data_IF_641118403132
#
_entry.id   IF_641118403132
#
_cell.length_a   1.000
_cell.length_b   1.000
_cell.length_c   1.000
_cell.angle_alpha   90.00
_cell.angle_beta   90.00
_cell.angle_gamma   90.00
#
_symmetry.space_group_name_H-M   'P 1'
#
loop_
_entity.id
_entity.type
_entity.pdbx_description
1 polymer ?
#
# COMPACT_ATOMS: atom_id res chain seq x y z
N UNK A 1 -16.20 0.38 -0.51
CA UNK A 1 -17.00 1.22 0.79
C UNK A 1 -15.75 0.61 2.03
N UNK A 2 -15.12 2.14 2.67
CA UNK A 2 -13.82 1.95 4.12
C UNK A 2 -14.32 2.67 5.23
N UNK A 3 -14.94 2.14 6.30
CA UNK A 3 -15.41 2.84 7.17
C UNK A 3 -15.36 1.94 8.32
N UNK A 4 -15.48 2.55 9.61
CA UNK A 4 -15.15 1.71 11.15
C UNK A 4 -16.33 0.24 11.14
N UNK A 5 -17.73 0.60 10.14
CA UNK A 5 -18.44 -0.79 10.18
C UNK A 5 -18.24 -2.23 9.54
N UNK A 6 -17.09 -1.66 8.24
CA UNK A 6 -16.52 -2.20 7.45
C UNK A 6 -15.99 -3.44 7.60
N UNK A 7 -14.82 -2.32 8.37
CA UNK A 7 -13.89 -2.74 9.39
C UNK A 7 -14.70 -3.95 9.97
N UNK A 8 -15.14 -3.39 10.82
CA UNK A 8 -15.53 -4.74 11.98
C UNK A 8 -16.76 -5.61 11.34
N UNK A 9 -16.95 -5.78 10.48
CA UNK A 9 -17.10 -6.86 9.41
C UNK A 9 -16.09 -7.99 9.13
N UNK A 10 -14.86 -6.97 8.54
CA UNK A 10 -13.76 -8.15 8.05
C UNK A 10 -12.58 -8.01 9.31
N UNK A 11 -12.58 -7.85 10.41
CA UNK A 11 -11.95 -8.19 11.60
C UNK A 11 -12.44 -9.72 11.81
N UNK A 12 -13.94 -10.30 11.70
CA UNK A 12 -14.22 -11.35 12.03
C UNK A 12 -12.96 -12.32 11.46
N UNK A 13 -12.79 -12.15 9.99
CA UNK A 13 -12.39 -13.37 9.19
C UNK A 13 -10.36 -13.06 9.54
N UNK A 14 -10.62 -11.72 9.43
CA UNK A 14 -8.86 -11.27 10.28
C UNK A 14 -8.29 -11.81 11.43
N UNK A 15 -9.33 -12.38 12.79
CA UNK A 15 -8.85 -13.04 13.85
C UNK A 15 -8.99 -14.58 13.61
N UNK A 16 -9.40 -14.64 12.63
CA UNK A 16 -9.06 -16.53 11.96
C UNK A 16 -7.89 -16.90 11.84
N UNK A 17 -7.19 -16.15 10.64
CA UNK A 17 -6.08 -16.39 10.42
C UNK A 17 -4.99 -16.53 11.14
N UNK A 18 -4.29 -17.55 11.13
CA UNK A 18 -2.76 -17.36 12.29
C UNK A 18 -1.72 -16.04 11.95
N UNK A 19 -1.35 -16.37 10.24
CA UNK A 19 -0.37 -15.02 10.01
C UNK A 19 -1.54 -14.27 8.81
N UNK A 20 -0.50 -12.98 9.14
CA UNK A 20 -1.62 -11.96 8.32
C UNK A 20 -0.14 -11.55 7.61
N UNK A 21 -0.54 -11.03 6.59
CA UNK A 21 0.58 -10.75 5.42
C UNK A 21 -0.10 -9.81 4.69
N UNK A 22 1.08 -8.70 4.11
CA UNK A 22 2.45 -8.37 4.45
C UNK A 22 2.68 -8.42 6.19
N UNK A 23 3.66 -8.69 6.72
CA UNK A 23 4.36 -8.50 7.67
C UNK A 23 4.51 -6.91 8.05
N UNK A 24 4.75 -6.48 9.15
CA UNK A 24 4.66 -5.38 10.16
C UNK A 24 6.26 -5.14 9.56
N UNK A 25 6.56 -4.07 9.15
CA UNK A 25 7.71 -3.97 8.83
C UNK A 25 8.37 -2.92 9.82
N UNK A 26 9.76 -2.86 10.47
CA UNK A 26 10.03 -1.76 11.00
C UNK A 26 9.50 -0.16 10.80
N UNK A 27 9.40 -0.08 11.38
CA UNK A 27 8.42 2.16 11.26
C UNK A 27 9.33 2.81 11.99
N UNK A 28 9.85 3.90 10.85
CA UNK A 28 10.33 5.12 11.66
C UNK A 28 9.55 6.09 11.92
N UNK A 29 9.51 6.89 12.08
CA UNK A 29 8.22 8.60 12.45
C UNK A 29 9.04 8.85 11.39
N UNK A 30 8.91 9.24 10.28
CA UNK A 30 9.70 10.29 9.63
C UNK A 30 8.50 10.93 8.91
N UNK A 31 7.53 11.02 9.32
CA UNK A 31 6.43 11.93 8.88
C UNK A 31 6.25 13.24 9.05
N UNK A 32 6.87 13.43 9.71
CA UNK A 32 7.10 15.41 9.26
C UNK A 32 8.08 15.73 8.06
N UNK A 33 9.12 15.35 8.39
CA UNK A 33 10.06 15.03 7.10
C UNK A 33 9.26 14.90 5.59
N UNK A 34 8.58 13.72 5.57
CA UNK A 34 8.19 13.22 4.25
C UNK A 34 6.61 14.30 3.94
N UNK A 35 6.16 14.83 4.71
CA UNK A 35 5.26 16.06 4.45
C UNK A 35 5.85 17.16 4.09
N UNK A 36 6.80 17.78 4.68
CA UNK A 36 7.84 18.49 4.27
C UNK A 36 8.13 18.80 3.02
N UNK A 37 8.87 17.48 3.03
CA UNK A 37 9.82 16.74 1.47
C UNK A 37 8.56 17.09 0.05
N UNK A 38 7.35 16.47 0.49
CA UNK A 38 6.44 16.64 -0.31
C UNK A 38 5.79 18.04 -0.87
N UNK A 39 5.57 18.74 0.40
CA UNK A 39 5.16 20.09 0.40
C UNK A 39 6.09 20.71 -0.51
N UNK A 40 7.51 20.46 -0.46
CA UNK A 40 8.53 21.55 -0.66
C UNK A 40 8.47 21.18 -2.41
N UNK A 41 8.44 19.87 -2.71
CA UNK A 41 7.98 19.44 -4.05
C UNK A 41 6.89 19.80 -4.64
N UNK A 42 5.96 20.26 -4.13
CA UNK A 42 4.43 20.95 -4.17
C UNK A 42 5.05 21.83 -5.24
N UNK A 43 5.31 23.26 -4.06
CA UNK A 43 5.83 24.13 -4.48
C UNK A 43 6.99 24.32 -5.33
N UNK A 44 7.68 23.73 -5.74
CA UNK A 44 8.79 24.22 -6.63
C UNK A 44 8.16 23.29 -7.98
N UNK A 45 7.18 22.49 -7.91
CA UNK A 45 6.69 22.26 -9.18
C UNK A 45 5.58 23.53 -9.56
N UNK A 46 4.91 24.08 -8.57
CA UNK A 46 4.10 25.39 -8.96
C UNK A 46 5.26 26.46 -9.32
N UNK A 47 6.10 27.03 -8.70
CA UNK A 47 6.88 27.89 -9.41
C UNK A 47 7.92 27.49 -10.75
N UNK A 48 8.29 26.17 -10.76
CA UNK A 48 8.25 26.01 -12.52
C UNK A 48 7.49 26.24 -13.43
N UNK A 49 6.24 25.33 -12.97
CA UNK A 49 4.93 25.71 -13.81
C UNK A 49 4.40 27.51 -14.15
N UNK A 50 4.82 28.30 -13.20
CA UNK A 50 4.76 29.85 -13.50
C UNK A 50 5.95 30.47 -14.10
N UNK A 51 7.55 30.04 -13.69
CA UNK A 51 8.31 30.35 -14.89
C UNK A 51 8.15 29.89 -16.03
N UNK A 52 7.91 28.39 -16.56
CA UNK A 52 7.97 27.50 -17.75
C UNK A 52 6.91 27.10 -18.61
N UNK A 53 5.61 26.94 -17.89
CA UNK A 53 4.49 26.43 -18.16
C UNK A 53 4.41 26.67 -19.25
N UNK A 54 3.84 27.99 -20.01
CA UNK A 54 3.38 28.52 -21.56
C UNK A 54 4.46 28.28 -22.16
N UNK A 55 5.37 28.30 -22.08
CA UNK A 55 6.82 27.88 -23.15
C UNK A 55 6.64 26.18 -23.26
N UNK A 56 6.80 26.04 -22.14
CA UNK A 56 6.31 24.48 -22.12
C UNK A 56 5.32 23.77 -23.42
N UNK A 57 4.35 23.91 -23.01
CA UNK A 57 2.90 23.46 -23.29
C UNK A 57 3.06 23.73 -24.68
N UNK A 58 3.51 25.28 -24.89
CA UNK A 58 3.88 25.11 -26.78
C UNK A 58 4.73 24.71 -27.62
N UNK A 59 5.64 24.47 -26.35
CA UNK A 59 6.76 23.47 -27.02
C UNK A 59 6.48 22.21 -27.42
N UNK A 60 5.37 21.57 -26.49
CA UNK A 60 4.96 20.08 -26.83
C UNK A 60 3.95 20.64 -27.50
N UNK A 61 3.19 21.29 -27.53
CA UNK A 61 1.94 21.33 -29.20
C UNK A 61 2.82 21.25 -30.42
N UNK A 62 3.69 22.36 -30.60
CA UNK A 62 4.35 22.27 -31.74
C UNK A 62 5.18 21.01 -31.94
N UNK A 63 5.51 20.23 -31.11
CA UNK A 63 6.22 18.95 -31.39
C UNK A 63 4.80 17.78 -31.95
N UNK A 64 3.43 18.08 -31.51
CA UNK A 64 2.67 17.10 -31.68
C UNK A 64 2.79 17.44 -33.62
N UNK A 65 2.13 18.78 -33.34
CA UNK A 65 2.07 19.06 -34.37
C UNK A 65 2.88 19.14 -35.84
N UNK A 66 4.37 18.98 -35.50
CA UNK A 66 5.81 18.42 -36.35
C UNK A 66 6.03 17.05 -36.55
N UNK A 67 4.91 16.26 -35.53
CA UNK A 67 5.11 14.89 -35.93
C UNK A 67 6.41 14.51 -34.99
N UNK A 68 6.65 15.25 -34.13
CA UNK A 68 8.36 15.03 -32.99
C UNK A 68 7.84 14.17 -32.12
N UNK A 69 6.20 14.21 -31.09
CA UNK A 69 6.07 13.44 -30.33
C UNK A 69 4.58 12.97 -31.26
N UNK A 70 4.33 11.81 -30.34
CA UNK A 70 3.36 10.88 -30.84
C UNK A 70 1.76 10.96 -30.59
N UNK A 71 1.42 11.55 -31.35
CA UNK A 71 -0.30 11.76 -31.59
C UNK A 71 -0.79 10.79 -30.91
N UNK A 72 -0.80 9.61 -30.91
CA UNK A 72 -1.54 8.65 -30.43
C UNK A 72 -1.40 8.77 -28.39
N UNK A 73 -0.08 9.07 -28.02
CA UNK A 73 0.19 9.32 -26.97
C UNK A 73 -0.31 10.50 -26.47
N UNK A 74 0.29 11.82 -27.02
CA UNK A 74 -0.35 13.16 -26.73
C UNK A 74 -1.55 13.48 -27.53
N UNK A 75 -2.34 14.11 -26.87
CA UNK A 75 -3.04 14.39 -27.26
C UNK A 75 -3.85 15.90 -26.95
N UNK A 76 -4.11 17.08 -27.72
CA UNK A 76 -4.38 17.93 -27.21
C UNK A 76 -5.71 17.91 -26.12
N UNK A 77 -6.46 17.39 -26.27
CA UNK A 77 -7.05 17.36 -24.97
C UNK A 77 -7.18 17.08 -23.78
N UNK A 78 -6.31 15.90 -23.39
CA UNK A 78 -6.36 16.07 -22.29
C UNK A 78 -4.84 16.91 -21.66
N UNK A 79 -4.19 17.22 -22.63
CA UNK A 79 -3.08 18.42 -22.63
C UNK A 79 -3.54 19.55 -21.83
N UNK A 80 -4.64 20.21 -22.73
CA UNK A 80 -5.68 21.22 -22.14
C UNK A 80 -6.46 21.37 -20.19
N UNK A 81 -6.76 19.93 -20.49
CA UNK A 81 -7.18 19.31 -19.10
C UNK A 81 -5.98 20.00 -18.13
N UNK A 82 -5.31 18.76 -18.59
CA UNK A 82 -3.80 18.85 -17.39
C UNK A 82 -3.07 20.27 -17.53
N UNK A 83 -3.17 21.67 -18.23
CA UNK A 83 -3.23 22.90 -17.86
C UNK A 83 -3.98 23.41 -17.41
N UNK A 84 -5.32 23.22 -17.47
CA UNK A 84 -6.17 23.23 -16.35
C UNK A 84 -5.66 23.04 -14.82
N UNK A 85 -5.48 21.82 -14.68
CA UNK A 85 -4.84 21.42 -13.58
C UNK A 85 -3.81 22.29 -12.98
N UNK A 86 -3.30 22.04 -13.69
CA UNK A 86 -1.77 22.94 -13.68
C UNK A 86 -1.98 24.72 -13.08
N UNK A 87 -3.03 25.20 -13.46
CA UNK A 87 -3.79 26.92 -12.85
C UNK A 87 -3.98 26.49 -11.55
N UNK A 88 -4.87 25.57 -11.11
CA UNK A 88 -5.83 25.20 -10.03
C UNK A 88 -4.63 24.97 -8.93
N UNK A 89 -3.67 24.07 -9.77
CA UNK A 89 -2.79 23.66 -8.57
C UNK A 89 -1.79 24.35 -8.12
N UNK A 90 -1.13 25.62 -9.09
CA UNK A 90 -0.36 26.15 -8.73
C UNK A 90 -0.74 27.75 -7.98
N UNK A 91 -2.01 28.06 -7.97
CA UNK A 91 -2.55 28.76 -7.03
C UNK A 91 -2.76 28.19 -5.50
N UNK A 92 -2.79 27.21 -5.50
CA UNK A 92 -2.65 26.63 -3.95
C UNK A 92 -2.23 25.11 -4.18
N UNK A 93 -0.61 24.87 -4.44
CA UNK A 93 -0.57 23.80 -4.04
C UNK A 93 -0.43 23.11 -3.04
N UNK A 94 -0.91 21.51 -3.35
CA UNK A 94 -1.51 21.00 -2.21
C UNK A 94 -0.91 19.37 -2.68
N UNK A 95 -0.93 18.11 -1.52
CA UNK A 95 -1.04 17.06 -2.01
C UNK A 95 -2.02 16.09 -1.60
N UNK A 96 -3.17 17.18 -0.92
CA UNK A 96 -4.33 16.47 -0.23
C UNK A 96 -5.55 15.60 -1.71
N UNK A 97 -5.38 16.59 -2.54
CA UNK A 97 -5.71 16.02 -3.97
C UNK A 97 -4.90 14.58 -4.72
N UNK A 98 -5.60 13.94 -5.37
CA UNK A 98 -4.73 13.35 -6.34
C UNK A 98 -4.09 14.41 -7.91
N UNK A 99 -3.12 13.77 -8.26
CA UNK A 99 -2.33 14.44 -9.35
C UNK A 99 -3.37 14.40 -10.41
N UNK A 100 -3.41 14.90 -11.39
CA UNK A 100 -3.51 14.58 -12.46
C UNK A 100 -3.22 13.40 -13.69
N UNK A 101 -3.85 12.24 -13.80
CA UNK A 101 -3.46 11.09 -14.58
C UNK A 101 -2.60 11.55 -15.30
N UNK A 102 -2.35 11.98 -16.23
CA UNK A 102 -1.66 12.13 -17.48
C UNK A 102 -0.26 13.29 -16.69
N UNK A 103 -0.02 14.02 -15.23
CA UNK A 103 1.31 14.79 -14.77
C UNK A 103 2.35 13.61 -15.12
N UNK A 104 2.38 12.26 -15.14
CA UNK A 104 3.79 11.55 -15.53
C UNK A 104 3.69 11.72 -16.91
N UNK A 105 2.93 11.83 -18.35
CA UNK A 105 3.37 11.98 -19.24
C UNK A 105 4.35 13.31 -20.02
N UNK A 106 4.66 14.21 -18.87
CA UNK A 106 5.66 15.43 -18.86
C UNK A 106 6.57 15.11 -18.36
N UNK A 107 7.22 13.88 -17.42
CA UNK A 107 8.18 13.77 -17.26
C UNK A 107 9.87 13.58 -18.15
N UNK A 108 10.40 13.78 -18.24
CA UNK A 108 11.60 13.49 -19.27
C UNK A 108 12.16 12.26 -19.96
N UNK A 109 11.46 11.26 -18.93
CA UNK A 109 11.65 10.09 -19.33
C UNK A 109 9.92 9.77 -20.56
N UNK A 110 9.45 10.18 -19.83
CA UNK A 110 8.16 9.79 -20.74
C UNK A 110 7.61 10.65 -21.81
N UNK A 111 8.73 12.11 -22.37
CA UNK A 111 8.51 12.76 -23.18
C UNK A 111 9.73 12.02 -24.37
N UNK A 112 10.80 11.44 -24.01
CA UNK A 112 11.50 10.88 -24.44
C UNK A 112 11.18 9.51 -25.42
N UNK A 113 10.25 8.72 -24.44
CA UNK A 113 9.47 7.85 -24.82
C UNK A 113 8.77 7.78 -25.85
N UNK A 114 7.79 8.94 -25.73
CA UNK A 114 7.14 9.48 -26.47
C UNK A 114 7.32 10.27 -28.05
N UNK A 115 8.45 10.53 -27.70
CA UNK A 115 9.45 11.26 -29.48
C UNK A 115 9.65 10.00 -30.43
N UNK A 116 9.59 10.58 -31.57
CA UNK A 116 10.32 9.77 -32.68
C UNK A 116 11.04 9.17 -32.85
N UNK A 117 11.95 8.16 -32.94
CA UNK A 117 13.16 7.98 -33.10
C UNK A 117 14.10 9.07 -34.06
N UNK A 118 13.01 9.51 -34.95
CA UNK A 118 14.09 10.34 -36.07
C UNK A 118 14.27 11.64 -35.57
N UNK A 119 13.58 12.03 -34.40
CA UNK A 119 13.93 13.34 -33.98
C UNK A 119 13.99 13.78 -32.57
N UNK A 120 14.93 12.75 -32.42
CA UNK A 120 14.87 12.09 -30.54
C UNK A 120 15.75 13.54 -30.06
N UNK A 121 16.60 14.25 -30.84
CA UNK A 121 17.69 15.24 -30.56
C UNK A 121 16.34 16.38 -30.36
N UNK A 122 15.33 16.75 -30.74
CA UNK A 122 14.07 17.37 -30.58
C UNK A 122 13.23 17.50 -29.79
N UNK A 123 13.55 16.25 -28.92
CA UNK A 123 12.27 15.94 -27.71
C UNK A 123 12.15 17.30 -26.82
N UNK A 124 11.28 17.87 -26.75
CA UNK A 124 10.64 19.00 -26.02
C UNK A 124 10.84 18.68 -24.62
N UNK A 125 12.02 19.87 -23.88
CA UNK A 125 12.58 19.88 -22.25
C UNK A 125 11.91 20.89 -21.73
N UNK A 126 11.95 20.83 -20.61
CA UNK A 126 11.70 21.98 -19.60
C UNK A 126 12.29 21.82 -18.09
N UNK A 127 13.07 22.82 -17.42
CA UNK A 127 13.27 22.71 -15.78
C UNK A 127 11.58 22.00 -15.40
N UNK A 128 10.21 22.15 -15.79
CA UNK A 128 9.46 21.75 -15.42
C UNK A 128 9.38 19.92 -14.89
N UNK A 129 9.66 19.40 -16.05
CA UNK A 129 10.55 18.00 -16.38
C UNK A 129 10.65 17.25 -15.05
N UNK A 130 11.76 17.79 -14.40
CA UNK A 130 12.51 17.67 -13.35
C UNK A 130 11.62 17.83 -11.79
N UNK A 131 10.73 18.55 -11.76
CA UNK A 131 10.10 18.88 -10.56
C UNK A 131 9.05 18.51 -10.75
N UNK A 132 8.06 17.72 -11.90
CA UNK A 132 7.51 16.63 -11.94
C UNK A 132 8.22 15.21 -11.80
N UNK A 133 9.05 15.04 -12.01
CA UNK A 133 9.53 13.66 -11.67
C UNK A 133 9.24 13.85 -9.90
N UNK A 134 10.17 14.98 -9.30
CA UNK A 134 10.68 15.36 -7.57
C UNK A 134 9.20 15.20 -7.18
N UNK A 135 7.76 15.65 -7.79
CA UNK A 135 6.73 15.77 -7.23
C UNK A 135 6.23 14.24 -7.01
N UNK A 136 6.46 13.62 -8.46
CA UNK A 136 5.68 12.68 -8.11
C UNK A 136 6.44 11.29 -7.12
N UNK A 137 7.85 11.57 -7.41
CA UNK A 137 8.38 10.62 -6.29
C UNK A 137 8.37 10.99 -4.73
N UNK A 138 8.13 12.68 -4.44
CA UNK A 138 7.54 12.64 -3.14
C UNK A 138 6.28 11.92 -2.55
N UNK A 139 5.28 12.24 -3.28
CA UNK A 139 4.13 11.54 -3.68
C UNK A 139 4.39 9.79 -3.26
N UNK A 140 4.81 9.42 -3.88
CA UNK A 140 4.74 7.46 -3.94
C UNK A 140 5.70 7.62 -2.35
N UNK A 141 6.33 8.53 -2.14
CA UNK A 141 7.26 8.09 -0.51
C UNK A 141 5.91 8.62 0.63
N UNK A 142 5.31 9.28 0.27
CA UNK A 142 4.12 9.28 1.14
C UNK A 142 3.20 8.06 1.08
N UNK A 143 2.21 7.96 0.40
CA UNK A 143 1.92 6.56 -0.31
C UNK A 143 2.49 5.49 0.34
N UNK A 144 3.72 5.32 0.30
CA UNK A 144 4.50 4.31 1.05
C UNK A 144 4.52 4.01 2.51
N UNK A 145 4.45 5.15 2.79
CA UNK A 145 4.51 5.30 4.34
C UNK A 145 2.52 5.35 4.93
N UNK A 146 1.53 5.78 4.12
CA UNK A 146 0.70 5.39 4.40
C UNK A 146 0.01 4.45 4.75
N UNK A 147 0.33 3.21 3.34
CA UNK A 147 0.30 1.38 3.41
C UNK A 147 1.18 0.98 4.54
N UNK A 148 2.53 1.62 4.98
CA UNK A 148 3.43 0.74 5.89
C UNK A 148 2.44 1.36 7.27
N UNK A 149 1.68 2.24 7.67
CA UNK A 149 0.83 2.71 8.64
C UNK A 149 -0.48 2.14 8.86
N UNK A 150 -1.37 1.82 7.72
CA UNK A 150 -2.36 0.88 7.61
C UNK A 150 -2.26 -0.13 7.79
N UNK A 151 -0.94 -1.19 7.53
CA UNK A 151 -0.69 -2.30 7.90
C UNK A 151 -0.39 -2.26 9.44
N UNK A 152 0.44 -1.96 9.60
CA UNK A 152 1.15 -2.05 11.03
C UNK A 152 -0.96 -1.67 11.94
N UNK A 153 -1.32 -0.83 11.81
CA UNK A 153 -3.14 -0.52 12.06
C UNK A 153 -3.58 -1.92 12.43
N UNK A 154 -3.86 -2.58 11.27
CA UNK A 154 -5.06 -3.66 10.86
C UNK A 154 -3.93 -4.95 11.69
N UNK A 155 -2.31 -4.85 11.64
CA UNK A 155 -1.89 -5.80 12.88
C UNK A 155 -2.89 -5.65 14.77
N UNK A 156 -1.82 -4.16 14.65
CA UNK A 156 -2.81 -3.79 16.30
C UNK A 156 -4.04 -3.73 16.30
N UNK A 157 -5.09 -3.79 15.54
CA UNK A 157 -6.47 -4.22 15.40
C UNK A 157 -7.12 -5.63 15.72
N UNK A 158 -6.07 -6.20 14.96
CA UNK A 158 -6.70 -7.68 15.06
C UNK A 158 -5.62 -8.35 16.32
N UNK A 159 -4.59 -7.39 16.50
CA UNK A 159 -4.11 -8.45 18.03
C UNK A 159 -5.19 -8.26 19.70
N UNK A 160 -5.36 -6.40 19.54
CA UNK A 160 -6.26 -5.92 20.37
C UNK A 160 -7.67 -6.63 20.23
N UNK A 161 -8.45 -6.91 18.88
CA UNK A 161 -9.29 -7.91 18.79
C UNK A 161 -9.23 -9.06 19.51
N UNK A 162 -8.35 -10.06 19.59
CA UNK A 162 -7.90 -11.58 19.96
C UNK A 162 -8.07 -11.35 21.21
N UNK A 163 -7.25 -10.20 21.70
CA UNK A 163 -7.10 -10.31 23.23
C UNK A 163 -8.44 -10.07 24.00
N UNK A 164 -9.36 -8.57 23.47
CA UNK A 164 -10.48 -8.68 23.92
C UNK A 164 -11.27 -9.80 23.85
N UNK A 165 -11.51 -10.41 22.94
CA UNK A 165 -12.50 -11.63 22.52
C UNK A 165 -11.72 -13.00 23.67
N UNK A 166 -10.85 -13.15 24.22
CA UNK A 166 -10.15 -14.36 24.74
C UNK A 166 -10.84 -13.87 26.26
N UNK A 167 -10.47 -11.83 26.84
CA UNK A 167 -11.18 -11.84 27.69
C UNK A 167 -12.93 -11.75 27.86
N UNK A 168 -13.03 -11.49 26.78
CA UNK A 168 -14.69 -11.52 27.12
C UNK A 168 -15.42 -13.75 26.89
N UNK A 169 -14.48 -14.26 26.70
CA UNK A 169 -14.77 -15.80 26.59
C UNK A 169 -14.58 -16.12 27.95
N UNK A 170 -13.52 -16.29 28.74
CA UNK A 170 -12.85 -16.13 30.38
C UNK A 170 -14.17 -15.73 30.83
N UNK A 171 -14.83 -14.39 31.01
CA UNK A 171 -15.90 -13.75 31.88
C UNK A 171 -17.03 -14.64 32.13
N UNK A 172 -17.30 -14.64 30.32
CA UNK A 172 -18.18 -15.79 30.28
C UNK A 172 -18.23 -17.11 30.21
N UNK A 173 -17.56 -17.64 30.45
CA UNK A 173 -16.98 -18.70 30.97
C UNK A 173 -17.42 -19.73 29.45
N UNK A 174 -17.02 -19.28 28.15
CA UNK A 174 -17.28 -19.56 26.80
C UNK A 174 -16.04 -19.78 26.70
N UNK A 175 -15.84 -21.81 25.86
CA UNK A 175 -15.37 -22.29 25.13
C UNK A 175 -15.82 -23.18 23.84
N UNK A 176 -15.24 -22.37 23.07
CA UNK A 176 -15.47 -23.18 21.53
C UNK A 176 -14.74 -24.71 21.05
N UNK A 177 -14.88 -25.76 20.60
CA UNK A 177 -14.32 -26.41 20.16
C UNK A 177 -12.71 -26.12 19.44
N UNK A 178 -13.00 -24.58 18.82
CA UNK A 178 -11.87 -24.22 18.43
C UNK A 178 -10.88 -23.66 19.17
N UNK A 179 -11.19 -23.14 20.49
CA UNK A 179 -10.75 -22.97 21.69
C UNK A 179 -9.67 -23.97 22.30
N UNK A 180 -10.24 -25.63 22.29
CA UNK A 180 -10.07 -26.53 22.74
C UNK A 180 -8.60 -27.40 22.05
N UNK A 181 -9.06 -27.03 20.83
CA UNK A 181 -8.01 -26.86 19.79
C UNK A 181 -6.76 -26.21 19.63
N UNK A 182 -7.09 -25.40 19.87
CA UNK A 182 -6.05 -24.10 20.10
C UNK A 182 -5.25 -24.20 21.17
N UNK A 183 -6.10 -24.51 22.00
CA UNK A 183 -5.60 -24.60 23.81
C UNK A 183 -4.54 -25.68 23.67
N UNK A 184 -4.70 -26.90 22.78
CA UNK A 184 -3.77 -27.85 22.99
C UNK A 184 -2.67 -27.75 21.86
N UNK A 185 -3.26 -26.88 20.85
CA UNK A 185 -2.08 -27.01 20.17
C UNK A 185 -0.51 -25.37 20.88
N UNK A 186 -1.16 -24.84 21.57
CA UNK A 186 -0.46 -23.99 22.41
C UNK A 186 0.50 -24.65 23.33
N UNK A 187 -0.66 -25.13 24.19
CA UNK A 187 0.38 -26.35 24.99
C UNK A 187 1.48 -27.15 24.90
N UNK A 188 1.53 -27.67 23.67
CA UNK A 188 2.55 -28.17 23.07
C UNK A 188 3.94 -27.64 22.42
N UNK A 189 3.49 -26.36 22.22
CA UNK A 189 4.56 -25.83 21.86
C UNK A 189 5.08 -24.92 23.00
N UNK A 190 5.13 -24.86 24.02
CA UNK A 190 4.94 -24.25 25.52
C UNK A 190 6.54 -24.92 26.58
N UNK A 191 6.45 -24.70 27.43
CA UNK A 191 7.99 -24.89 28.11
C UNK A 191 7.65 -25.65 28.85
N UNK A 192 5.93 -26.65 29.13
CA UNK A 192 6.12 -27.38 28.87
C UNK A 192 5.81 -28.88 28.40
N UNK A 193 5.68 -28.64 26.91
CA UNK A 193 5.41 -29.32 26.03
C UNK A 193 6.03 -30.83 25.43
N UNK A 194 7.46 -31.10 26.30
CA UNK A 194 8.04 -32.13 26.54
C UNK A 194 6.75 -33.42 27.41
N UNK A 195 6.75 -32.89 28.50
CA UNK A 195 5.87 -33.31 29.78
C UNK A 195 4.66 -33.89 29.28
N UNK A 196 4.02 -32.98 28.49
CA UNK A 196 2.63 -32.88 28.45
C UNK A 196 2.71 -33.72 27.27
N UNK A 197 3.50 -33.92 26.21
CA UNK A 197 3.45 -34.99 24.85
C UNK A 197 4.09 -36.47 25.67
N UNK A 198 4.66 -36.57 26.60
CA UNK A 198 4.92 -37.66 27.14
C UNK A 198 3.76 -38.14 27.92
N UNK A 199 3.07 -37.36 28.56
CA UNK A 199 1.52 -38.15 29.39
C UNK A 199 0.54 -38.39 28.63
N UNK A 200 0.13 -37.59 27.37
CA UNK A 200 -0.40 -37.92 26.15
C UNK A 200 -0.66 -39.19 25.40
N UNK A 201 1.04 -39.27 24.90
CA UNK A 201 1.61 -40.45 24.78
C UNK A 201 1.31 -41.94 25.23
N UNK A 202 1.49 -41.76 26.36
CA UNK A 202 1.03 -43.00 27.80
C UNK A 202 -0.13 -42.90 28.02
N UNK A 203 -1.22 -41.99 27.56
CA UNK A 203 -2.24 -42.05 28.06
C UNK A 203 -3.00 -42.41 26.56
N UNK A 204 -2.51 -42.52 25.62
CA UNK A 204 -2.91 -42.58 24.24
C UNK A 204 -1.69 -43.37 23.49
N UNK A 205 -1.58 -44.37 23.75
CA UNK A 205 -0.46 -45.25 22.84
C UNK A 205 -1.10 -45.40 21.52
N UNK A 206 -1.98 -45.57 20.54
CA UNK A 206 -2.84 -45.22 19.35
C UNK A 206 -3.52 -44.48 19.27
N UNK A 207 -3.53 -44.03 18.21
CA UNK A 207 -4.42 -42.56 17.53
C UNK A 207 -4.72 -42.88 16.13
N UNK A 208 -6.38 -43.33 15.84
CA UNK A 208 -6.82 -43.64 15.18
C UNK A 208 -7.43 -42.13 14.41
N UNK A 209 -7.18 -41.44 13.43
CA UNK A 209 -7.15 -40.08 12.90
C UNK A 209 -8.31 -40.57 11.95
N UNK A 210 -9.56 -40.56 11.72
CA UNK A 210 -11.04 -40.80 10.55
C UNK A 210 -10.76 -39.09 9.89
N UNK A 211 -11.35 -39.57 8.51
CA UNK A 211 -11.21 -38.15 7.45
C UNK A 211 -10.20 -37.15 7.79
N UNK A 212 -8.93 -38.04 7.65
CA UNK A 212 -7.41 -37.65 7.69
C UNK A 212 -7.22 -35.78 6.17
N UNK A 213 -8.65 -36.20 5.16
CA UNK A 213 -8.32 -35.11 4.26
C UNK A 213 -9.15 -33.77 4.91
N UNK A 214 -9.77 -33.64 5.67
CA UNK A 214 -10.28 -32.62 6.49
C UNK A 214 -9.60 -32.47 8.25
N UNK A 215 -8.50 -32.62 8.34
CA UNK A 215 -7.23 -32.16 9.30
C UNK A 215 -7.09 -30.74 8.31
N UNK A 216 -6.79 -29.63 9.45
CA UNK A 216 -6.15 -28.40 9.53
C UNK A 216 -4.83 -28.25 9.77
N UNK A 217 -3.67 -27.61 8.92
CA UNK A 217 -2.55 -27.34 9.95
C UNK A 217 -1.71 -27.51 11.45
N UNK A 218 -2.93 -26.83 12.08
CA UNK A 218 -2.88 -26.94 12.91
C UNK A 218 -3.24 -28.50 13.91
N UNK A 219 -4.49 -29.11 13.50
CA UNK A 219 -4.94 -30.19 14.13
C UNK A 219 -3.51 -31.48 13.67
N UNK A 220 -3.16 -30.98 12.25
CA UNK A 220 -2.14 -31.47 12.19
C UNK A 220 -0.75 -31.43 13.06
N UNK A 221 -0.26 -30.16 13.25
CA UNK A 221 0.59 -30.06 14.58
C UNK A 221 0.38 -30.70 15.51
N UNK A 222 -0.95 -30.69 16.33
CA UNK A 222 -1.10 -32.06 17.45
C UNK A 222 -0.68 -33.24 17.09
N UNK A 223 -1.04 -34.04 16.34
CA UNK A 223 -0.88 -35.27 15.97
C UNK A 223 1.11 -35.39 15.86
N UNK A 224 1.75 -34.41 15.23
CA UNK A 224 3.02 -34.75 14.66
C UNK A 224 3.59 -34.77 15.67
#
# INVERSE_FOLDING_TARGET
SGGPEALASDLRALVRHPTLLPAVAATTDDSAELLQAVHAAANALAAAFQAHGTAFFDAIMSAIDGGILSKVSYKPEWLASLWHWFENFAAAPSFNTAPHAKLPKLTAAELAAGTNKKFADRTPASPMSHEIDGYLTALARVEAWRSRRRIALLHALRDDAIARLGLLKRQRRVQTYDDLVDGVAHALQGAQADALVARLRTQYAIALVDEFQDTDDRQWSIFS
#
